data_IF_794267396573
#
_entry.id   IF_794267396573
#
_cell.length_a   1.000
_cell.length_b   1.000
_cell.length_c   1.000
_cell.angle_alpha   90.00
_cell.angle_beta   90.00
_cell.angle_gamma   90.00
#
_symmetry.space_group_name_H-M   'P 1'
#
loop_
_entity.id
_entity.type
_entity.pdbx_description
1 polymer ?
#
# COMPACT_ATOMS: atom_id res chain seq x y z
N UNK A 1 11.90 -1.19 11.08
CA UNK A 1 11.89 -0.96 9.93
C UNK A 1 10.63 -1.56 9.50
N UNK A 2 10.59 -1.31 8.37
CA UNK A 2 8.73 -1.53 7.95
C UNK A 2 9.15 -2.04 6.27
N UNK A 3 8.02 -2.72 5.71
CA UNK A 3 8.11 -2.89 4.03
C UNK A 3 6.40 -2.65 4.20
N UNK A 4 6.59 -1.76 2.49
CA UNK A 4 5.28 -1.58 1.73
C UNK A 4 5.03 -1.96 0.32
N UNK A 5 5.10 -2.96 -0.27
CA UNK A 5 4.98 -2.89 -1.63
C UNK A 5 4.46 -1.67 -2.36
N UNK A 6 4.68 -1.21 -3.55
CA UNK A 6 4.01 -0.44 -4.25
C UNK A 6 4.22 -0.87 -5.90
N UNK A 7 3.26 -0.40 -6.38
CA UNK A 7 2.85 -0.44 -7.67
C UNK A 7 2.68 -2.16 -8.24
N UNK A 8 1.50 -2.33 -9.10
CA UNK A 8 0.96 -3.36 -9.84
C UNK A 8 -0.19 -3.75 -8.59
N UNK A 9 -1.04 -4.72 -9.46
CA UNK A 9 -2.49 -5.49 -8.67
C UNK A 9 -2.35 -6.09 -7.27
N UNK A 10 -3.12 -6.20 -7.04
CA UNK A 10 -3.39 -6.58 -5.51
C UNK A 10 -2.63 -8.01 -5.42
N UNK A 11 -2.48 -8.81 -6.38
CA UNK A 11 -1.98 -9.87 -6.12
C UNK A 11 -0.65 -9.88 -6.25
N UNK A 12 0.21 -8.60 -7.19
CA UNK A 12 1.40 -8.56 -6.99
C UNK A 12 1.78 -8.09 -5.88
N UNK A 13 1.40 -7.07 -4.94
CA UNK A 13 2.16 -6.67 -3.45
C UNK A 13 1.58 -7.64 -2.60
N UNK A 14 0.17 -8.68 -2.72
CA UNK A 14 0.23 -9.79 -1.96
C UNK A 14 1.91 -10.61 -1.94
N UNK A 15 2.38 -10.85 -3.37
CA UNK A 15 3.56 -11.65 -4.01
C UNK A 15 5.01 -11.10 -3.06
N UNK A 16 4.84 -9.41 -3.21
CA UNK A 16 5.95 -9.13 -2.74
C UNK A 16 6.02 -9.01 -1.47
N UNK A 17 4.95 -8.97 -0.54
CA UNK A 17 5.06 -9.27 1.13
C UNK A 17 5.41 -10.52 1.17
N UNK A 18 5.23 -11.31 0.66
CA UNK A 18 5.47 -12.59 1.03
C UNK A 18 6.99 -13.20 0.46
N UNK A 19 7.85 -12.47 -0.46
CA UNK A 19 8.89 -12.45 -0.51
C UNK A 19 10.18 -11.51 0.62
N UNK A 20 9.42 -10.39 1.09
CA UNK A 20 9.64 -9.86 2.03
C UNK A 20 9.74 -10.59 3.39
N UNK A 21 8.78 -11.40 3.74
CA UNK A 21 8.70 -12.45 5.04
C UNK A 21 9.80 -13.34 4.94
N UNK A 22 9.97 -13.85 3.67
CA UNK A 22 10.37 -15.02 3.51
C UNK A 22 12.13 -14.33 3.85
N UNK A 23 12.71 -13.19 3.65
CA UNK A 23 13.60 -12.62 3.58
C UNK A 23 13.78 -12.17 5.32
N UNK A 24 13.08 -12.26 5.86
CA UNK A 24 13.10 -12.00 7.64
C UNK A 24 12.40 -10.64 7.86
N UNK A 25 11.67 -9.89 7.19
CA UNK A 25 10.76 -9.17 7.51
C UNK A 25 9.92 -9.63 8.13
N UNK A 26 9.41 -9.27 10.01
CA UNK A 26 8.25 -9.92 10.46
C UNK A 26 7.01 -9.52 9.90
N UNK A 27 6.01 -10.46 10.14
CA UNK A 27 4.53 -9.89 9.38
C UNK A 27 3.89 -8.47 9.86
N UNK A 28 4.30 -8.53 10.65
CA UNK A 28 3.82 -6.85 11.61
C UNK A 28 4.18 -5.76 11.25
N UNK A 29 5.46 -6.10 10.19
CA UNK A 29 6.39 -4.94 9.80
C UNK A 29 6.24 -4.78 8.33
N UNK A 30 4.96 -5.42 7.94
CA UNK A 30 4.99 -5.42 6.49
C UNK A 30 2.90 -5.28 6.26
N UNK A 31 2.88 -3.89 5.31
CA UNK A 31 1.55 -3.89 5.28
C UNK A 31 1.53 -3.71 3.74
N UNK A 32 0.28 -4.60 3.10
CA UNK A 32 -0.27 -4.35 1.91
C UNK A 32 -1.24 -3.82 1.71
N UNK A 33 -1.55 -2.53 0.92
CA UNK A 33 -2.45 -1.46 1.03
C UNK A 33 -2.80 -0.79 -0.29
N UNK A 34 -4.49 -0.57 -0.29
CA UNK A 34 -5.07 -0.25 -1.20
C UNK A 34 -4.65 1.36 -1.28
N UNK A 35 -4.92 2.22 -2.75
CA UNK A 35 -4.85 3.58 -2.73
C UNK A 35 -6.04 4.03 -1.95
N UNK A 36 -5.68 5.10 -0.91
CA UNK A 36 -6.60 6.00 0.28
C UNK A 36 -6.11 5.50 1.47
N UNK A 37 -5.15 4.30 1.83
CA UNK A 37 -5.11 4.12 3.10
C UNK A 37 -3.59 4.49 3.87
N UNK A 38 -3.87 5.75 4.71
CA UNK A 38 -2.53 6.30 5.25
C UNK A 38 -1.49 5.42 6.04
N UNK A 39 -0.36 5.43 6.07
CA UNK A 39 0.14 4.76 6.58
C UNK A 39 1.08 5.15 7.78
N UNK A 40 0.77 5.18 9.02
CA UNK A 40 1.32 6.13 10.44
C UNK A 40 2.78 5.58 10.99
N UNK A 41 4.04 6.04 11.13
CA UNK A 41 5.22 5.34 11.37
C UNK A 41 5.59 6.23 12.88
N UNK A 42 5.56 5.38 13.62
CA UNK A 42 6.24 6.11 15.02
C UNK A 42 7.48 5.48 15.43
N UNK A 43 8.54 5.09 14.48
CA UNK A 43 9.46 4.19 14.73
C UNK A 43 9.62 3.31 15.13
N UNK A 44 8.68 2.73 15.91
CA UNK A 44 8.37 1.07 16.88
C UNK A 44 7.09 0.36 15.63
N UNK A 45 6.42 1.06 15.27
CA UNK A 45 5.12 0.69 15.11
C UNK A 45 4.58 1.24 13.74
N UNK A 46 3.94 0.52 12.72
CA UNK A 46 3.37 1.15 11.61
C UNK A 46 1.51 0.63 11.64
N UNK A 47 1.19 1.76 11.41
CA UNK A 47 -0.42 1.63 11.67
C UNK A 47 -1.47 2.16 10.41
N UNK A 48 -2.17 1.44 10.22
CA UNK A 48 -3.11 1.88 8.67
C UNK A 48 -4.02 2.47 9.69
N UNK A 49 -4.43 3.71 8.76
CA UNK A 49 -5.40 4.77 9.00
C UNK A 49 -6.71 4.18 8.32
N UNK A 50 -7.66 4.81 8.63
CA UNK A 50 -8.72 5.03 7.76
C UNK A 50 -9.07 5.38 6.24
N UNK A 51 -9.72 4.88 5.14
CA UNK A 51 -9.40 4.82 3.68
C UNK A 51 -9.95 6.47 3.70
N UNK A 52 -9.10 6.92 3.00
CA UNK A 52 -9.78 8.08 2.52
C UNK A 52 -10.27 8.03 1.91
N UNK A 53 -11.23 8.62 1.06
CA UNK A 53 -11.75 8.74 -0.29
C UNK A 53 -10.88 9.28 -1.43
N UNK A 54 -10.62 8.12 -2.09
CA UNK A 54 -9.88 8.63 -3.48
C UNK A 54 -10.82 8.40 -4.87
N UNK A 55 -10.85 9.47 -5.78
CA UNK A 55 -11.98 9.58 -7.34
C UNK A 55 -11.12 9.20 -8.03
N UNK A 56 -11.51 8.50 -8.82
CA UNK A 56 -10.96 8.42 -10.30
C UNK A 56 -11.22 9.46 -11.11
N UNK A 57 -10.37 10.77 -11.91
CA UNK A 57 -10.48 11.02 -12.74
C UNK A 57 -10.11 10.64 -14.20
N UNK A 58 -11.13 10.69 -14.99
CA UNK A 58 -10.85 9.82 -16.34
C UNK A 58 -10.77 11.35 -17.17
N UNK A 59 -10.01 11.11 -18.00
CA UNK A 59 -9.22 12.28 -19.42
C UNK A 59 -9.74 11.73 -21.12
N UNK A 60 -10.44 12.07 -21.14
CA UNK A 60 -10.83 11.88 -22.97
C UNK A 60 -10.59 13.01 -23.71
N UNK A 61 -9.92 13.04 -24.16
CA UNK A 61 -9.46 14.42 -25.24
C UNK A 61 -9.08 15.66 -24.79
N UNK A 62 -9.97 16.52 -24.89
CA UNK A 62 -10.35 18.15 -24.02
C UNK A 62 -11.60 17.65 -23.09
N UNK A 63 -11.93 16.46 -22.69
CA UNK A 63 -13.14 16.48 -21.32
C UNK A 63 -11.78 15.51 -20.25
N UNK A 64 -12.08 16.43 -19.03
CA UNK A 64 -11.74 15.90 -18.22
C UNK A 64 -13.00 15.61 -16.98
N UNK A 65 -13.09 14.44 -16.18
CA UNK A 65 -14.10 14.22 -15.30
C UNK A 65 -13.46 12.34 -14.76
#
# INVERSE_FOLDING_TARGET
RFFVPVHGELRHLVQHAKLAHELGIAKKDIAVVENGYPLTFDGERMQIGERVPGDYVFVDGSLVG
#
